data_IF_926075784514
#
_entry.id   IF_926075784514
#
_cell.length_a   1.000
_cell.length_b   1.000
_cell.length_c   1.000
_cell.angle_alpha   90.00
_cell.angle_beta   90.00
_cell.angle_gamma   90.00
#
_symmetry.space_group_name_H-M   'P 1'
#
loop_
_entity.id
_entity.type
_entity.pdbx_description
1 polymer ?
#
# COMPACT_ATOMS: atom_id res chain seq x y z
N UNK A 1 8.95 -7.01 -28.43
CA UNK A 1 10.20 -6.11 -28.28
C UNK A 1 10.32 -5.98 -26.51
N UNK A 2 11.06 -6.16 -26.00
CA UNK A 2 11.56 -5.71 -24.49
C UNK A 2 11.71 -4.16 -23.96
N UNK A 3 10.75 -3.95 -23.47
CA UNK A 3 11.00 -2.41 -23.11
C UNK A 3 11.87 -2.76 -21.88
N UNK A 4 13.10 -1.69 -22.55
CA UNK A 4 14.48 -1.56 -21.60
C UNK A 4 13.66 -0.73 -20.46
N UNK A 5 13.70 -0.96 -19.20
CA UNK A 5 12.82 -0.41 -18.14
C UNK A 5 13.82 1.16 -18.05
N UNK A 6 12.80 1.87 -17.96
CA UNK A 6 13.83 3.42 -17.37
C UNK A 6 14.60 3.13 -15.91
N UNK A 7 15.45 2.93 -15.57
CA UNK A 7 16.02 2.84 -14.66
C UNK A 7 15.71 3.91 -13.58
N UNK A 8 15.61 5.45 -14.41
CA UNK A 8 15.46 6.76 -13.33
C UNK A 8 14.22 6.64 -13.29
N UNK A 9 12.88 5.94 -13.53
CA UNK A 9 11.82 6.24 -13.71
C UNK A 9 11.11 5.13 -12.43
N UNK A 10 12.21 3.56 -12.41
CA UNK A 10 11.65 3.03 -11.68
C UNK A 10 12.33 3.55 -9.98
N UNK A 11 13.37 4.07 -10.52
CA UNK A 11 13.98 5.34 -8.87
C UNK A 11 13.21 6.10 -8.70
N UNK A 12 12.77 6.74 -9.78
CA UNK A 12 11.61 7.63 -8.89
C UNK A 12 9.63 6.91 -8.18
N UNK A 13 10.02 6.26 -9.00
CA UNK A 13 8.76 5.31 -8.39
C UNK A 13 8.55 4.62 -7.29
N UNK A 14 10.39 4.05 -6.93
CA UNK A 14 10.52 3.71 -5.27
C UNK A 14 10.34 4.53 -4.74
N UNK A 15 10.90 5.52 -4.63
CA UNK A 15 11.07 7.17 -3.96
C UNK A 15 9.54 7.55 -3.82
N UNK A 16 8.66 7.47 -4.26
CA UNK A 16 7.43 7.99 -4.40
C UNK A 16 6.75 6.94 -3.25
N UNK A 17 7.03 5.72 -3.43
CA UNK A 17 6.87 4.62 -2.61
C UNK A 17 7.04 4.74 -1.56
N UNK A 18 8.10 5.19 -1.05
CA UNK A 18 8.99 5.35 0.31
C UNK A 18 8.59 6.40 0.96
N UNK A 19 7.86 7.55 0.17
CA UNK A 19 7.72 8.77 1.09
C UNK A 19 6.20 8.73 1.39
N UNK A 20 5.40 8.18 0.47
CA UNK A 20 3.86 8.17 0.57
C UNK A 20 3.84 6.68 1.65
N UNK A 21 4.72 5.21 1.92
CA UNK A 21 4.78 4.62 2.82
C UNK A 21 5.13 5.19 4.55
N UNK A 22 6.15 6.60 4.43
CA UNK A 22 6.33 7.21 5.46
C UNK A 22 5.05 7.83 6.27
N UNK A 23 4.94 8.53 4.96
CA UNK A 23 3.89 9.55 5.61
C UNK A 23 2.29 8.63 5.95
N UNK A 24 1.89 7.65 5.25
CA UNK A 24 0.69 6.54 5.48
C UNK A 24 1.16 6.30 6.81
N UNK A 25 2.25 5.77 7.29
CA UNK A 25 3.01 5.30 8.68
C UNK A 25 2.66 6.67 9.68
N UNK A 26 2.97 7.66 9.46
CA UNK A 26 2.93 8.83 10.21
C UNK A 26 1.57 9.36 10.73
N UNK A 27 0.76 9.47 9.18
CA UNK A 27 -0.73 10.07 9.19
C UNK A 27 -1.92 8.96 10.25
N UNK A 28 -1.11 7.54 10.13
CA UNK A 28 -2.29 6.67 10.89
C UNK A 28 -1.89 6.32 12.45
N UNK A 29 -0.43 6.94 12.67
CA UNK A 29 0.00 7.18 13.85
C UNK A 29 -0.58 8.33 15.12
N UNK A 30 -0.50 9.70 13.96
CA UNK A 30 -1.60 10.30 14.41
C UNK A 30 -2.80 10.70 14.61
N UNK A 31 -3.61 9.67 13.59
CA UNK A 31 -5.05 9.93 13.90
C UNK A 31 -5.18 8.70 14.94
N UNK A 32 -4.54 7.89 15.02
CA UNK A 32 -4.55 6.52 16.60
C UNK A 32 -4.33 7.21 17.65
N UNK A 33 -3.44 7.93 18.05
CA UNK A 33 -3.20 9.33 19.21
C UNK A 33 -4.30 10.17 18.94
N UNK A 34 -4.55 10.86 18.18
CA UNK A 34 -5.76 11.98 18.10
C UNK A 34 -7.16 11.85 18.52
N UNK A 35 -7.80 10.61 18.08
CA UNK A 35 -8.66 9.80 17.82
C UNK A 35 -9.11 8.87 18.67
N UNK A 36 -8.72 8.18 18.55
CA UNK A 36 -8.41 6.56 19.55
C UNK A 36 -7.69 6.28 20.93
N UNK A 37 -6.75 7.68 21.32
CA UNK A 37 -5.95 7.59 22.27
C UNK A 37 -4.80 6.19 22.59
N UNK A 38 -4.84 5.95 21.28
CA UNK A 38 -3.33 4.77 21.33
C UNK A 38 -2.20 4.96 20.11
N UNK A 39 -1.21 3.88 20.34
CA UNK A 39 0.03 4.10 19.10
C UNK A 39 -0.43 3.22 17.85
N UNK A 40 0.21 2.81 16.73
CA UNK A 40 0.38 2.09 15.98
C UNK A 40 0.64 0.92 16.43
N UNK A 41 1.96 0.69 17.25
CA UNK A 41 2.08 -0.64 17.72
C UNK A 41 1.25 -1.58 18.44
N UNK A 42 0.60 -0.78 19.56
CA UNK A 42 -0.42 -1.45 20.32
C UNK A 42 -2.03 -1.78 19.71
N UNK A 43 -2.09 -0.82 18.36
CA UNK A 43 -3.87 -1.31 17.46
C UNK A 43 -3.11 -2.68 16.93
N UNK A 44 -1.24 -2.51 16.45
CA UNK A 44 -1.49 -3.89 15.35
C UNK A 44 -1.57 -4.76 16.46
N UNK A 45 -0.54 -4.86 17.54
CA UNK A 45 -0.83 -6.14 18.45
C UNK A 45 -2.47 -6.36 18.86
N UNK A 46 -3.19 -5.57 19.41
CA UNK A 46 -4.86 -5.46 19.24
C UNK A 46 -5.58 -6.44 18.56
N UNK A 47 -5.01 -5.24 17.26
CA UNK A 47 -5.87 -6.73 16.37
C UNK A 47 -5.39 -7.46 15.39
N UNK A 48 -4.31 -7.84 16.05
CA UNK A 48 -3.08 -8.96 15.01
C UNK A 48 -3.64 -10.37 14.50
N UNK A 49 -5.13 -10.61 15.39
CA UNK A 49 -6.05 -11.71 14.75
C UNK A 49 -7.25 -11.45 14.40
N UNK A 50 -7.31 -10.09 13.36
CA UNK A 50 -8.17 -9.45 12.59
C UNK A 50 -8.02 -9.36 11.73
N UNK A 51 -7.93 -10.13 10.52
CA UNK A 51 -8.18 -9.87 9.37
C UNK A 51 -8.39 -8.86 8.35
N UNK A 52 -8.48 -7.96 7.37
CA UNK A 52 -9.14 -7.43 6.75
C UNK A 52 -9.74 -8.30 5.35
N UNK A 53 -8.96 -9.44 4.79
CA UNK A 53 -9.22 -10.75 3.60
C UNK A 53 -9.79 -9.74 2.44
N UNK A 54 -8.43 -8.56 2.48
CA UNK A 54 -8.84 -7.58 0.79
C UNK A 54 -8.13 -8.43 -0.23
N UNK A 55 -9.18 -8.93 -1.11
CA UNK A 55 -8.52 -9.79 -2.55
C UNK A 55 -7.95 -8.42 -3.76
N UNK A 56 -6.42 -8.40 -3.97
CA UNK A 56 -5.77 -7.90 -4.99
C UNK A 56 -4.65 -9.07 -4.85
N UNK A 57 -4.04 -8.44 -6.38
CA UNK A 57 -3.11 -9.26 -6.68
C UNK A 57 -1.71 -9.44 -5.61
N UNK A 58 -1.68 -8.62 -5.25
CA UNK A 58 -0.43 -8.23 -4.06
C UNK A 58 -0.58 -9.13 -3.10
N UNK A 59 -1.84 -10.14 -3.12
CA UNK A 59 -2.20 -10.20 -1.36
C UNK A 59 -1.59 -11.40 -0.64
N UNK A 60 -1.04 -12.24 -1.38
CA UNK A 60 0.49 -12.96 -0.91
C UNK A 60 1.80 -12.32 -0.04
N UNK A 61 1.81 -11.60 -1.12
CA UNK A 61 2.98 -10.95 -0.57
C UNK A 61 3.11 -9.67 0.28
N UNK A 62 1.46 -9.04 0.78
CA UNK A 62 1.33 -8.38 1.62
C UNK A 62 1.22 -9.09 3.09
N UNK A 63 0.25 -10.46 3.15
CA UNK A 63 0.40 -11.60 4.56
C UNK A 63 1.78 -11.54 4.89
N UNK A 64 2.85 -11.90 4.29
CA UNK A 64 4.27 -11.68 4.62
C UNK A 64 4.71 -10.76 5.11
N UNK A 65 4.28 -8.95 5.06
CA UNK A 65 4.98 -7.99 5.78
C UNK A 65 4.02 -8.01 7.26
N UNK A 66 5.30 -7.96 8.13
CA UNK A 66 5.29 -7.93 9.72
C UNK A 66 6.25 -6.98 10.35
N UNK A 67 4.68 -6.47 11.12
CA UNK A 67 5.56 -5.30 12.25
C UNK A 67 6.91 -5.99 12.86
N UNK A 68 7.63 -5.25 12.66
CA UNK A 68 8.91 -5.33 13.75
C UNK A 68 8.78 -4.36 15.15
N UNK A 69 8.99 -4.96 16.12
CA UNK A 69 8.37 -4.49 17.32
C UNK A 69 9.65 -4.12 18.11
N UNK A 70 10.81 -4.06 17.29
CA UNK A 70 11.97 -3.48 18.25
C UNK A 70 12.48 -2.38 17.36
N UNK A 71 12.36 -2.40 15.80
CA UNK A 71 13.07 -1.45 15.09
C UNK A 71 11.90 -0.38 15.01
N UNK A 72 10.28 -1.01 15.00
CA UNK A 72 9.25 -0.14 14.85
C UNK A 72 8.64 -0.12 13.06
N UNK A 73 9.48 -0.92 12.32
CA UNK A 73 9.23 -1.33 11.13
C UNK A 73 8.39 -2.07 10.55
N UNK A 74 7.84 -1.73 9.43
CA UNK A 74 7.46 -2.92 8.67
C UNK A 74 8.66 -3.64 7.53
N UNK A 75 8.65 -4.95 7.62
CA UNK A 75 9.53 -5.66 7.24
C UNK A 75 9.01 -6.61 5.90
N UNK A 76 9.45 -7.12 5.08
CA UNK A 76 9.00 -8.16 3.80
C UNK A 76 9.46 -8.86 4.05
N UNK A 77 9.20 -9.99 4.62
CA UNK A 77 9.65 -11.45 5.09
C UNK A 77 9.54 -12.77 4.27
N UNK A 78 10.44 -13.16 3.79
CA UNK A 78 10.18 -14.78 2.33
C UNK A 78 9.81 -14.04 1.03
N UNK A 79 10.63 -12.91 0.93
CA UNK A 79 10.64 -11.96 -0.77
C UNK A 79 10.63 -12.92 -1.58
N UNK A 80 9.75 -13.12 -2.38
CA UNK A 80 10.37 -13.82 -3.69
C UNK A 80 10.67 -12.77 -5.33
N UNK A 81 11.86 -13.42 -5.77
CA UNK A 81 12.21 -13.20 -6.64
C UNK A 81 11.08 -11.97 -7.51
N UNK A 82 10.98 -11.30 -8.01
CA UNK A 82 10.15 -10.49 -9.26
C UNK A 82 10.46 -11.28 -10.48
N UNK A 83 9.43 -10.83 -10.90
CA UNK A 83 8.79 -10.91 -12.18
C UNK A 83 9.44 -10.07 -13.28
N UNK A 84 8.41 -9.99 -14.30
CA UNK A 84 8.93 -9.02 -15.20
C UNK A 84 8.42 -7.65 -15.12
N UNK A 85 8.95 -6.17 -15.77
CA UNK A 85 8.69 -4.81 -15.05
C UNK A 85 6.90 -5.01 -15.36
N UNK A 86 6.64 -5.38 -16.80
CA UNK A 86 5.40 -5.50 -17.20
C UNK A 86 4.08 -5.90 -16.21
N UNK A 87 4.44 -7.48 -15.67
CA UNK A 87 4.01 -8.19 -14.70
C UNK A 87 4.02 -7.70 -13.78
N UNK A 88 5.02 -6.92 -12.95
CA UNK A 88 5.31 -6.56 -12.00
C UNK A 88 4.48 -4.69 -11.33
N UNK A 89 4.30 -4.18 -12.88
CA UNK A 89 3.54 -2.63 -12.76
C UNK A 89 1.97 -2.94 -12.96
N UNK A 90 1.60 -4.33 -13.49
CA UNK A 90 0.32 -4.14 -13.98
C UNK A 90 -0.19 -4.96 -12.32
N UNK A 91 0.11 -5.76 -11.32
CA UNK A 91 0.04 -6.42 -10.38
C UNK A 91 0.01 -4.89 -9.21
N UNK A 92 0.88 -4.06 -9.14
CA UNK A 92 1.51 -2.78 -8.41
C UNK A 92 -0.62 -2.00 -8.21
N UNK A 93 -0.61 -1.52 -10.01
CA UNK A 93 -1.31 -0.75 -10.57
C UNK A 93 -3.07 -1.26 -10.19
N UNK A 94 -3.25 -2.58 -10.55
CA UNK A 94 -4.44 -3.18 -10.33
C UNK A 94 -4.77 -3.48 -8.38
N UNK A 95 -3.57 -3.44 -7.59
CA UNK A 95 -3.41 -3.15 -6.19
C UNK A 95 -3.94 -1.99 -5.70
N UNK A 96 -3.55 -0.47 -6.13
CA UNK A 96 -3.55 0.46 -5.65
C UNK A 96 -4.91 0.81 -5.85
N UNK A 97 -5.32 0.55 -7.61
CA UNK A 97 -6.88 0.47 -7.63
C UNK A 97 -8.18 -0.11 -6.19
N UNK A 98 -7.60 -1.32 -5.82
CA UNK A 98 -8.29 -1.96 -5.09
C UNK A 98 -8.24 -1.06 -3.60
N UNK A 99 -7.44 -0.78 -3.38
CA UNK A 99 -7.19 -0.39 -2.31
C UNK A 99 -7.92 1.02 -1.84
N UNK A 100 -7.57 2.17 -3.59
CA UNK A 100 -8.62 3.08 -3.54
C UNK A 100 -10.02 3.07 -3.46
N UNK A 101 -10.32 1.96 -3.72
CA UNK A 101 -12.05 1.67 -3.91
C UNK A 101 -12.48 1.27 -2.43
N UNK A 102 -11.53 0.58 -1.73
CA UNK A 102 -11.49 0.14 -0.47
C UNK A 102 -12.24 1.43 0.71
N UNK A 103 -11.12 2.81 0.08
CA UNK A 103 -11.13 3.87 1.04
C UNK A 103 -12.67 4.56 0.73
N UNK A 104 -12.89 4.46 -0.76
CA UNK A 104 -14.39 4.83 -1.42
C UNK A 104 -15.64 4.27 -0.31
N UNK A 105 -15.43 2.69 -0.03
CA UNK A 105 -16.14 1.75 0.64
C UNK A 105 -16.32 2.26 1.64
N UNK A 106 -15.01 2.09 2.72
CA UNK A 106 -14.89 2.70 3.74
C UNK A 106 -15.97 3.86 4.50
N UNK A 107 -16.27 3.77 5.63
CA UNK A 107 -17.40 4.95 6.01
C UNK A 107 -16.20 5.59 7.13
N UNK A 108 -16.06 7.03 7.00
CA UNK A 108 -15.21 7.59 7.75
C UNK A 108 -16.23 8.82 8.13
N UNK A 109 -16.01 9.22 9.25
CA UNK A 109 -16.67 10.43 10.08
C UNK A 109 -15.60 11.80 9.28
N UNK A 110 -16.20 12.68 8.89
CA UNK A 110 -15.84 14.02 8.51
C UNK A 110 -14.86 14.34 9.01
N UNK A 111 -14.23 14.45 10.56
CA UNK A 111 -13.10 14.73 11.04
C UNK A 111 -11.94 13.11 10.79
N UNK A 112 -12.31 12.25 10.76
CA UNK A 112 -11.23 11.30 10.25
C UNK A 112 -10.44 11.09 8.77
N UNK A 113 -11.73 12.01 7.94
CA UNK A 113 -11.37 12.08 6.48
C UNK A 113 -10.64 13.40 6.19
N UNK A 114 -11.37 13.94 6.81
CA UNK A 114 -10.48 15.60 6.40
C UNK A 114 -9.15 15.82 6.83
N UNK A 115 -9.04 15.13 7.58
CA UNK A 115 -7.80 15.30 8.79
C UNK A 115 -6.58 14.14 8.30
N UNK A 116 -6.72 12.99 7.76
CA UNK A 116 -5.93 12.04 8.17
C UNK A 116 -6.03 10.88 6.84
N UNK A 117 -7.49 10.93 6.45
CA UNK A 117 -7.60 10.18 5.31
C UNK A 117 -7.39 10.06 3.83
N UNK A 118 -7.84 11.31 3.80
CA UNK A 118 -7.77 12.08 2.67
C UNK A 118 -6.71 11.48 1.91
N UNK A 119 -5.66 12.13 2.02
CA UNK A 119 -4.41 12.01 2.09
C UNK A 119 -3.90 10.71 1.08
N UNK A 120 -4.42 9.58 1.82
CA UNK A 120 -4.31 8.38 1.26
C UNK A 120 -4.54 8.28 -0.35
N UNK A 121 -5.62 9.15 -1.15
CA UNK A 121 -6.07 8.90 -2.71
C UNK A 121 -4.75 9.82 -2.88
N UNK A 122 -4.34 10.53 -2.50
CA UNK A 122 -3.37 11.57 -3.51
C UNK A 122 -2.05 10.19 -3.56
N UNK A 123 -1.82 9.58 -2.49
CA UNK A 123 -0.65 8.77 -2.29
C UNK A 123 -1.03 7.42 -3.27
N UNK A 124 -2.27 7.05 -3.38
CA UNK A 124 -2.72 6.12 -4.48
C UNK A 124 -2.66 6.34 -5.55
N UNK A 125 -2.94 7.73 -5.92
CA UNK A 125 -2.69 8.90 -7.42
C UNK A 125 -1.68 8.81 -7.96
N UNK A 126 -0.58 9.37 -7.04
CA UNK A 126 0.85 9.42 -7.42
C UNK A 126 1.67 8.14 -7.22
N UNK A 127 1.35 7.24 -6.76
CA UNK A 127 1.80 5.65 -7.24
C UNK A 127 1.38 5.36 -8.18
N UNK A 128 -0.04 5.34 -8.65
CA UNK A 128 -0.45 4.80 -9.68
C UNK A 128 0.18 4.97 -11.30
N UNK A 129 0.42 6.95 -11.08
CA UNK A 129 1.20 7.25 -12.06
C UNK A 129 2.35 7.32 -12.20
N UNK A 130 2.84 7.10 -11.47
CA UNK A 130 4.24 6.69 -10.81
C UNK A 130 4.83 4.99 -11.61
N UNK A 131 4.30 4.11 -11.72
CA UNK A 131 3.85 2.60 -12.21
C UNK A 131 3.32 2.47 -13.53
N UNK A 132 2.17 3.09 -13.90
CA UNK A 132 2.25 3.72 -15.26
C UNK A 132 3.29 4.09 -15.75
N UNK A 133 4.29 5.64 -15.45
CA UNK A 133 5.54 5.80 -16.19
C UNK A 133 6.50 5.18 -16.52
N UNK A 134 6.57 4.18 -15.07
CA UNK A 134 7.54 2.58 -15.54
C UNK A 134 7.15 1.66 -16.37
N UNK A 135 6.16 1.30 -16.63
CA UNK A 135 5.31 0.37 -17.53
C UNK A 135 5.34 1.60 -19.20
N UNK A 136 5.38 2.50 -19.30
CA UNK A 136 5.19 3.34 -20.79
C UNK A 136 3.76 3.19 -20.99
N UNK A 137 2.59 2.89 -19.88
CA UNK A 137 1.35 3.13 -20.04
C UNK A 137 0.76 4.71 -19.61
N UNK A 138 -0.02 5.18 -20.62
CA UNK A 138 -1.19 5.92 -20.04
C UNK A 138 -2.01 5.83 -19.63
N UNK A 139 -2.83 4.61 -19.81
CA UNK A 139 -4.20 4.32 -18.85
C UNK A 139 -4.72 3.23 -17.96
N UNK A 140 -5.10 3.69 -16.81
CA UNK A 140 -5.50 2.62 -15.98
C UNK A 140 -7.00 1.69 -17.02
N UNK A 141 -6.78 0.35 -16.52
CA UNK A 141 -7.97 -0.11 -16.54
C UNK A 141 -8.60 -0.68 -15.10
N UNK A 142 -9.39 0.07 -14.99
CA UNK A 142 -10.48 0.22 -13.87
C UNK A 142 -10.63 -1.24 -13.27
N UNK A 143 -10.21 -2.44 -12.17
CA UNK A 143 -11.29 -3.14 -11.50
C UNK A 143 -12.07 -2.65 -10.65
N UNK A 144 -13.48 -3.27 -11.20
CA UNK A 144 -14.84 -2.83 -10.85
C UNK A 144 -14.97 -2.62 -9.21
N UNK A 145 -14.18 -3.37 -8.70
CA UNK A 145 -14.68 -3.92 -7.31
C UNK A 145 -13.68 -4.16 -6.22
N UNK A 146 -13.69 -3.95 -5.10
CA UNK A 146 -13.21 -4.23 -3.85
C UNK A 146 -13.62 -5.48 -3.32
N UNK A 147 -13.37 -6.56 -2.92
CA UNK A 147 -13.49 -7.30 -1.82
C UNK A 147 -13.01 -7.92 -0.41
N UNK A 148 -13.38 -7.71 0.55
CA UNK A 148 -13.33 -7.77 1.96
C UNK A 148 -14.07 -8.17 3.13
N UNK A 149 -13.46 -8.10 3.98
CA UNK A 149 -14.09 -8.48 5.43
C UNK A 149 -15.35 -7.21 5.82
N UNK A 150 -15.97 -6.41 5.88
CA UNK A 150 -16.63 -5.81 5.98
C UNK A 150 -17.23 -5.32 7.31
N UNK A 151 -17.08 -6.78 8.09
CA UNK A 151 -17.44 -6.42 9.35
C UNK A 151 -16.22 -6.52 10.39
N UNK A 152 -14.98 -5.81 9.61
CA UNK A 152 -13.57 -5.93 10.55
C UNK A 152 -13.92 -4.62 11.54
N UNK A 153 -13.73 -5.41 12.85
CA UNK A 153 -13.76 -4.78 14.51
C UNK A 153 -13.29 -3.21 14.14
N UNK A 154 -12.16 -2.76 13.49
CA UNK A 154 -11.83 -1.31 13.41
C UNK A 154 -11.15 -1.42 11.81
N UNK A 155 -12.25 -0.55 11.03
CA UNK A 155 -12.06 -1.29 9.55
C UNK A 155 -11.44 -0.25 9.25
N UNK A 156 -11.34 0.83 9.81
CA UNK A 156 -10.22 2.37 9.27
C UNK A 156 -8.92 1.89 9.33
N UNK A 157 -8.91 1.60 10.64
CA UNK A 157 -7.11 0.67 10.87
C UNK A 157 -6.91 0.22 10.12
N UNK A 158 -7.86 -1.14 9.60
CA UNK A 158 -7.52 -2.32 8.58
C UNK A 158 -7.11 -1.48 7.94
N UNK A 159 -8.02 -0.46 6.54
CA UNK A 159 -7.44 -0.45 5.78
C UNK A 159 -6.37 0.66 5.49
N UNK A 160 -5.98 1.33 6.53
CA UNK A 160 -4.69 1.94 6.97
C UNK A 160 -3.47 0.98 6.81
N UNK A 161 -3.59 -0.25 7.45
CA UNK A 161 -2.48 -0.91 7.98
C UNK A 161 -1.75 -1.92 6.57
N UNK A 162 -3.17 -2.17 5.57
CA UNK A 162 -2.74 -2.84 4.29
C UNK A 162 -2.40 -2.02 3.16
N UNK A 163 -2.59 -0.44 3.62
CA UNK A 163 -1.67 0.16 2.71
C UNK A 163 -0.57 0.56 2.80
N UNK A 164 -0.44 0.14 4.04
CA UNK A 164 1.29 0.30 4.82
C UNK A 164 2.00 -0.56 4.16
N UNK A 165 1.14 -2.01 4.25
CA UNK A 165 1.77 -3.27 3.44
C UNK A 165 1.94 -3.47 1.94
N UNK A 166 1.04 -2.84 1.68
CA UNK A 166 1.11 -3.00 0.20
C UNK A 166 2.56 -1.85 -0.56
N UNK A 167 2.30 -0.94 0.22
CA UNK A 167 3.68 0.04 -0.11
C UNK A 167 5.00 -0.27 -0.06
N UNK A 168 5.12 -1.19 0.91
CA UNK A 168 5.78 -1.62 1.61
C UNK A 168 6.49 -2.64 0.80
N UNK A 169 5.70 -3.68 -0.03
CA UNK A 169 6.04 -4.49 -0.94
C UNK A 169 6.67 -3.64 -2.24
N UNK A 170 5.71 -2.81 -2.33
CA UNK A 170 5.83 -1.91 -3.66
C UNK A 170 7.17 -1.14 -3.53
N UNK A 171 8.00 -1.16 -2.52
CA UNK A 171 9.06 -0.50 -2.36
C UNK A 171 10.47 -1.99 -2.49
N UNK A 172 9.89 -2.51 -1.96
CA UNK A 172 11.17 -4.10 -2.26
C UNK A 172 10.85 -4.31 -3.69
N UNK A 173 10.29 -4.39 -4.53
CA UNK A 173 9.68 -4.86 -5.67
C UNK A 173 10.44 -4.10 -6.50
N UNK A 174 10.50 -2.62 -6.31
CA UNK A 174 11.29 -1.43 -7.34
C UNK A 174 12.79 -1.39 -7.02
N UNK A 175 13.07 -1.87 -5.51
CA UNK A 175 14.11 -2.11 -5.64
C UNK A 175 15.08 -3.43 -6.25
N UNK A 176 14.44 -4.42 -5.99
CA UNK A 176 14.33 -5.93 -6.92
C UNK A 176 14.46 -5.40 -8.23
N UNK A 177 13.79 -5.07 -9.41
CA UNK A 177 13.47 -4.38 -10.39
C UNK A 177 14.75 -3.48 -10.99
N UNK A 178 15.52 -2.90 -9.81
CA UNK A 178 16.52 -1.43 -10.20
C UNK A 178 18.32 -2.48 -9.88
N UNK A 179 18.02 -3.49 -9.09
CA UNK A 179 19.07 -4.24 -8.79
C UNK A 179 19.24 -5.18 -9.98
N UNK A 180 18.61 -6.10 -10.87
CA UNK A 180 18.11 -6.68 -11.89
C UNK A 180 18.47 -6.01 -13.36
N UNK A 181 19.23 -4.72 -13.47
CA UNK A 181 18.85 -3.99 -14.80
C UNK A 181 20.28 -4.21 -14.69
#
# INVERSE_FOLDING_TARGET
MSITPNTSALIYARDVAINTREAAICLTQEWLEHMQSGDLKSAIRKFSFHKLYLKHPLQAEVEKVVFNYETETFDYVGAKPVSTVEEEMHQIIETLLVVEHLFDAVQFSHKDWNCYFKAFMDFFHHNMHSALRVANKSDLCNPEDSDYNKNHIFLKFAAALETIKVLTVMVHKYDQLISNQ
#
